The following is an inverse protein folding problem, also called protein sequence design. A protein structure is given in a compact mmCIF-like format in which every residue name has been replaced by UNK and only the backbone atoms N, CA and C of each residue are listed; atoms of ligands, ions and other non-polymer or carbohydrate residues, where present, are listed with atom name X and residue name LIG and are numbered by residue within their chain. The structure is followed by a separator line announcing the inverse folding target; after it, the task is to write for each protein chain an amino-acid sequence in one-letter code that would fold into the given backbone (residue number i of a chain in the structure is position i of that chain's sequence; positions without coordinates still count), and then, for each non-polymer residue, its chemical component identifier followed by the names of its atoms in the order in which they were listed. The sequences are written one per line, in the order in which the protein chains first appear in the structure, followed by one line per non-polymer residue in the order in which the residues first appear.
data_IF_267355955706
#
_entry.id   IF_267355955706
#
_cell.length_a   1.000
_cell.length_b   1.000
_cell.length_c   1.000
_cell.angle_alpha   90.00
_cell.angle_beta   90.00
_cell.angle_gamma   90.00
#
_symmetry.space_group_name_H-M   'P 1'
#
loop_
_entity.id
_entity.type
_entity.pdbx_description
1 polymer ?
#
# COMPACT_ATOMS: atom_id res chain seq x y z
N UNK A 1 0.21 62.47 -5.12
CA UNK A 1 0.91 61.42 -4.38
C UNK A 1 0.26 60.40 -4.25
N UNK A 2 -0.96 60.48 -3.24
CA UNK A 2 -2.08 59.36 -2.98
C UNK A 2 -2.62 58.87 -3.44
N UNK A 3 -2.51 58.96 -4.97
CA UNK A 3 -3.47 58.33 -6.00
C UNK A 3 -2.41 57.31 -6.52
N UNK A 4 -1.26 57.13 -6.14
CA UNK A 4 -0.19 56.07 -7.05
C UNK A 4 -0.34 55.00 -5.63
N UNK A 5 -0.17 54.99 -4.56
CA UNK A 5 -0.02 54.41 -3.22
C UNK A 5 -1.24 53.33 -3.83
N UNK A 6 -1.75 54.20 -4.28
CA UNK A 6 -3.69 53.11 -3.81
C UNK A 6 -3.28 52.42 -5.08
N UNK A 7 -2.97 53.33 -6.21
CA UNK A 7 -3.22 52.33 -7.19
C UNK A 7 -1.89 51.01 -7.05
N UNK A 8 -0.82 51.12 -6.54
CA UNK A 8 0.59 49.74 -6.42
C UNK A 8 -0.50 48.82 -5.07
N UNK A 9 -1.20 49.26 -4.00
CA UNK A 9 -1.73 48.40 -3.30
C UNK A 9 -2.39 48.13 -3.65
N UNK A 10 -3.70 48.44 -4.57
CA UNK A 10 -4.77 47.39 -5.25
C UNK A 10 -4.27 46.16 -6.01
N UNK A 11 -3.12 46.88 -7.05
CA UNK A 11 -2.19 45.99 -7.81
C UNK A 11 -1.87 44.65 -7.18
N UNK A 12 -1.14 45.11 -6.12
CA UNK A 12 -0.41 44.19 -5.02
C UNK A 12 -1.35 42.88 -4.37
N UNK A 13 -3.17 43.58 -4.08
CA UNK A 13 -4.36 42.62 -3.83
C UNK A 13 -4.60 42.07 -4.91
N UNK A 14 -4.22 42.31 -5.95
CA UNK A 14 -4.80 41.48 -7.03
C UNK A 14 -3.29 40.33 -7.29
N UNK A 15 -2.62 40.40 -7.40
CA UNK A 15 -1.35 39.64 -7.66
C UNK A 15 -1.04 38.35 -6.91
N UNK A 16 -1.78 38.88 -5.54
CA UNK A 16 -1.70 37.91 -3.84
C UNK A 16 -3.10 37.05 -4.35
N UNK A 17 -4.37 37.91 -4.87
CA UNK A 17 -5.52 37.10 -5.31
C UNK A 17 -5.36 35.84 -6.21
N UNK A 18 -4.34 36.23 -7.44
CA UNK A 18 -4.04 35.68 -8.38
C UNK A 18 -3.30 34.44 -7.93
N UNK A 19 -2.21 34.71 -7.18
CA UNK A 19 -1.42 33.12 -6.58
C UNK A 19 -2.18 32.68 -5.98
N UNK A 20 -3.09 33.18 -5.05
CA UNK A 20 -3.94 32.43 -4.09
C UNK A 20 -4.84 31.19 -4.57
N UNK A 21 -5.62 31.82 -5.94
CA UNK A 21 -6.39 31.05 -6.57
C UNK A 21 -5.63 29.90 -7.66
N UNK A 22 -4.61 30.35 -7.96
CA UNK A 22 -3.74 29.07 -9.15
C UNK A 22 -2.77 28.56 -7.90
N UNK A 23 -2.31 28.21 -6.47
CA UNK A 23 -2.48 27.77 -5.52
C UNK A 23 -3.56 26.71 -5.15
N UNK A 24 -5.29 27.39 -4.54
CA UNK A 24 -6.04 26.62 -4.49
C UNK A 24 -5.92 25.14 -5.75
N UNK A 25 -6.29 26.10 -7.13
CA UNK A 25 -6.34 24.96 -7.73
C UNK A 25 -5.41 23.99 -8.65
N UNK A 26 -4.52 23.82 -8.15
CA UNK A 26 -3.09 23.27 -7.73
C UNK A 26 -3.55 22.40 -6.95
N UNK A 27 -3.89 22.82 -5.71
CA UNK A 27 -4.10 21.64 -4.89
C UNK A 27 -5.48 20.84 -5.07
N UNK A 28 -7.01 21.16 -5.92
CA UNK A 28 -7.53 20.34 -6.44
C UNK A 28 -7.21 19.63 -6.83
N UNK A 29 -6.54 19.85 -8.07
CA UNK A 29 -6.09 18.48 -9.03
C UNK A 29 -5.50 17.51 -8.65
N UNK A 30 -4.45 18.11 -7.46
CA UNK A 30 -3.85 16.95 -6.61
C UNK A 30 -4.42 16.41 -5.98
N UNK A 31 -5.48 16.67 -5.25
CA UNK A 31 -6.09 16.23 -4.39
C UNK A 31 -6.90 14.97 -5.21
N UNK A 32 -7.72 15.07 -6.47
CA UNK A 32 -8.53 14.46 -7.22
C UNK A 32 -7.17 13.33 -8.05
N UNK A 33 -6.25 13.62 -8.21
CA UNK A 33 -5.07 12.10 -8.70
C UNK A 33 -4.84 11.64 -7.81
N UNK A 34 -4.77 11.94 -6.10
CA UNK A 34 -4.63 11.31 -5.63
C UNK A 34 -5.95 10.23 -5.04
N UNK A 35 -6.79 10.63 -4.86
CA UNK A 35 -8.54 10.00 -5.15
C UNK A 35 -8.10 8.86 -6.08
N UNK A 36 -7.76 9.45 -7.10
CA UNK A 36 -7.86 8.35 -8.61
C UNK A 36 -6.71 7.38 -8.62
N UNK A 37 -5.46 7.32 -7.97
CA UNK A 37 -4.52 6.53 -7.76
C UNK A 37 -4.82 6.07 -6.51
N UNK A 38 -5.28 6.66 -4.94
CA UNK A 38 -6.07 5.48 -4.24
C UNK A 38 -6.66 4.16 -4.54
N UNK A 39 -7.98 4.81 -5.60
CA UNK A 39 -8.66 3.68 -6.39
C UNK A 39 -8.63 2.75 -6.67
N UNK A 40 -7.36 3.09 -7.90
CA UNK A 40 -6.96 2.04 -8.55
C UNK A 40 -6.12 1.11 -7.92
N UNK A 41 -5.26 1.53 -6.32
CA UNK A 41 -4.33 0.53 -5.78
C UNK A 41 -5.38 -0.35 -4.60
N UNK A 42 -6.67 0.41 -4.60
CA UNK A 42 -7.38 -0.60 -3.94
C UNK A 42 -8.38 -1.33 -5.06
N UNK A 43 -7.78 -1.00 -6.25
CA UNK A 43 -8.83 -2.33 -7.16
C UNK A 43 -7.78 -3.50 -7.16
N UNK A 44 -6.16 -3.36 -7.29
CA UNK A 44 -5.51 -4.07 -7.43
C UNK A 44 -5.24 -4.81 -6.14
N UNK A 45 -5.33 -4.48 -4.83
CA UNK A 45 -5.10 -4.91 -3.52
C UNK A 45 -6.65 -5.57 -3.51
N UNK A 46 -7.77 -5.47 -4.28
CA UNK A 46 -8.90 -5.92 -3.66
C UNK A 46 -8.78 -7.47 -4.83
N UNK A 47 -8.25 -7.39 -6.54
CA UNK A 47 -7.69 -8.30 -6.92
C UNK A 47 -6.75 -9.35 -6.23
N UNK A 48 -5.60 -8.80 -5.56
CA UNK A 48 -4.67 -9.74 -4.62
C UNK A 48 -5.34 -10.58 -3.91
N UNK A 49 -6.45 -10.39 -3.04
CA UNK A 49 -7.24 -10.39 -1.77
C UNK A 49 -8.68 -11.64 -2.14
N UNK A 50 -8.58 -11.35 -3.72
CA UNK A 50 -9.77 -12.20 -4.36
C UNK A 50 -9.22 -13.26 -5.14
N UNK A 51 -7.93 -13.10 -5.20
CA UNK A 51 -7.30 -14.37 -6.16
C UNK A 51 -6.59 -15.33 -5.12
N UNK A 52 -5.81 -15.02 -4.21
CA UNK A 52 -5.42 -15.90 -3.23
C UNK A 52 -6.03 -16.31 -2.01
N UNK A 53 -5.42 -17.74 -1.20
CA UNK A 53 -5.82 -17.33 -0.04
C UNK A 53 -5.38 -16.73 0.91
N UNK A 54 -6.10 -16.39 1.95
CA UNK A 54 -5.86 -15.71 3.73
C UNK A 54 -4.75 -15.29 4.03
N UNK A 55 -3.94 -16.56 4.05
CA UNK A 55 -2.56 -16.33 4.36
C UNK A 55 -1.01 -15.87 3.24
N UNK A 56 -2.01 -16.40 1.77
CA UNK A 56 -1.14 -15.94 0.97
C UNK A 56 -1.32 -14.66 0.40
N UNK A 57 -2.25 -13.85 0.38
CA UNK A 57 -3.01 -12.62 0.65
C UNK A 57 -1.95 -11.59 1.68
N UNK A 58 -2.34 -12.08 2.93
CA UNK A 58 -2.14 -11.46 3.98
C UNK A 58 -0.56 -11.61 3.99
N UNK A 59 0.66 -12.34 3.43
CA UNK A 59 1.80 -12.07 3.29
C UNK A 59 2.47 -11.50 2.15
N UNK A 60 1.81 -11.10 1.06
CA UNK A 60 1.63 -10.72 0.00
C UNK A 60 1.41 -8.88 0.00
N UNK A 61 0.56 -8.67 0.73
CA UNK A 61 0.29 -7.57 1.38
C UNK A 61 0.95 -6.56 2.01
N UNK A 62 1.26 -7.39 3.31
CA UNK A 62 2.67 -7.27 4.27
C UNK A 62 3.75 -7.61 3.35
N UNK A 63 4.42 -8.40 2.72
CA UNK A 63 5.81 -7.48 1.93
C UNK A 63 5.42 -6.18 1.10
N UNK A 64 4.31 -6.12 0.39
CA UNK A 64 4.21 -5.09 -0.14
C UNK A 64 4.66 -3.68 0.06
N UNK A 65 3.76 -3.55 1.43
CA UNK A 65 3.35 -2.73 2.22
C UNK A 65 5.01 -2.24 3.18
N UNK A 66 5.86 -3.62 3.52
CA UNK A 66 7.15 -3.46 4.01
C UNK A 66 7.99 -3.03 2.83
N UNK A 67 8.09 -3.50 1.66
CA UNK A 67 9.19 -2.54 0.68
C UNK A 67 8.93 -1.12 0.28
N UNK A 68 7.52 -0.54 0.53
CA UNK A 68 7.08 1.03 -0.25
C UNK A 68 7.14 1.29 0.96
N UNK A 69 6.95 1.13 2.63
CA UNK A 69 6.63 1.55 3.39
C UNK A 69 8.32 2.00 3.98
N UNK A 70 9.35 1.33 3.79
CA UNK A 70 10.70 1.55 4.05
C UNK A 70 11.38 2.33 3.40
N UNK A 71 10.76 3.01 1.77
CA UNK A 71 11.12 3.72 0.96
C UNK A 71 10.88 4.95 1.64
N UNK A 72 9.54 5.27 2.32
CA UNK A 72 8.88 6.18 2.68
C UNK A 72 9.52 6.98 4.39
N UNK A 73 9.45 5.96 4.72
CA UNK A 73 10.35 5.93 6.43
C UNK A 73 11.43 6.31 6.21
N UNK A 74 12.24 6.63 5.22
CA UNK A 74 13.86 6.06 5.09
C UNK A 74 14.40 6.67 4.12
N UNK A 75 13.73 7.72 3.80
CA UNK A 75 13.93 8.38 2.56
C UNK A 75 15.42 8.55 1.88
N UNK A 76 16.27 8.65 2.73
CA UNK A 76 17.91 9.04 2.99
C UNK A 76 18.50 7.56 2.54
N UNK A 77 17.98 6.73 2.80
CA UNK A 77 18.89 5.48 2.87
C UNK A 77 18.56 4.62 1.53
N UNK A 78 19.31 5.05 0.70
CA UNK A 78 19.33 4.35 -1.08
C UNK A 78 19.19 2.71 -1.13
N UNK A 79 19.54 1.75 -0.06
CA UNK A 79 19.27 0.40 0.09
C UNK A 79 18.11 -0.20 -0.18
N UNK A 80 16.75 0.73 0.61
CA UNK A 80 15.48 0.61 0.58
C UNK A 80 15.13 1.02 -0.94
N UNK A 81 15.53 1.93 -2.38
CA UNK A 81 14.95 2.61 -2.82
C UNK A 81 14.90 1.32 -4.18
N UNK A 82 15.47 0.01 -3.91
CA UNK A 82 15.88 -0.90 -4.62
C UNK A 82 15.64 -2.24 -3.93
N UNK A 83 15.21 -3.26 -4.63
CA UNK A 83 15.65 -4.87 -4.41
C UNK A 83 15.81 -5.54 -5.89
N UNK A 84 16.16 -6.68 -5.54
CA UNK A 84 16.79 -7.43 -6.31
C UNK A 84 15.35 -8.72 -7.03
N UNK A 85 15.05 -8.52 -8.44
CA UNK A 85 14.06 -9.98 -8.54
C UNK A 85 14.30 -11.14 -8.50
N UNK A 86 15.43 -11.68 -8.00
CA UNK A 86 15.88 -12.57 -7.83
C UNK A 86 16.06 -13.32 -6.21
N UNK A 87 15.34 -12.47 -5.67
CA UNK A 87 15.27 -12.61 -4.20
C UNK A 87 13.69 -13.42 -4.04
N UNK A 88 14.53 -14.28 -3.29
CA UNK A 88 13.18 -15.67 -3.21
C UNK A 88 11.76 -15.22 -2.63
N UNK A 89 11.41 -14.45 -1.27
CA UNK A 89 10.55 -13.96 -1.08
C UNK A 89 10.01 -12.91 -1.43
N UNK A 90 10.46 -12.20 -2.56
CA UNK A 90 9.86 -10.99 -3.81
C UNK A 90 9.17 -11.81 -4.49
N UNK A 91 10.19 -12.54 -5.11
CA UNK A 91 9.89 -13.75 -6.36
C UNK A 91 8.36 -13.92 -5.93
N UNK A 92 8.37 -15.15 -4.99
CA UNK A 92 7.28 -15.52 -4.80
C UNK A 92 6.18 -15.14 -4.06
N UNK A 93 6.42 -13.91 -3.64
CA UNK A 93 5.01 -13.32 -2.62
C UNK A 93 4.60 -12.39 -3.65
N UNK A 94 5.44 -11.95 -4.33
CA UNK A 94 5.08 -10.33 -5.33
C UNK A 94 5.28 -10.14 -7.25
N UNK A 95 6.47 -10.88 -6.87
CA UNK A 95 6.12 -10.70 -8.83
C UNK A 95 5.92 -11.56 -9.45
N UNK A 96 5.45 -12.97 -8.63
CA UNK A 96 4.51 -13.62 -9.29
C UNK A 96 3.07 -13.86 -9.23
N UNK A 97 2.86 -13.07 -8.24
CA UNK A 97 1.36 -11.83 -8.74
C UNK A 97 1.26 -11.05 -9.90
N UNK A 98 0.54 -11.43 -10.43
CA UNK A 98 0.27 -9.86 -11.45
C UNK A 98 0.06 -8.42 -10.46
N UNK A 99 -1.77 -8.52 -9.98
CA UNK A 99 -2.18 -7.45 -9.02
C UNK A 99 -0.88 -6.53 -8.15
N UNK A 100 -0.30 -7.29 -7.90
CA UNK A 100 1.20 -6.95 -7.33
C UNK A 100 1.91 -6.43 -8.02
N UNK A 101 2.45 -6.93 -9.32
CA UNK A 101 3.36 -5.88 -9.62
C UNK A 101 2.73 -4.34 -10.45
N UNK A 102 1.66 -4.63 -10.78
CA UNK A 102 0.80 -3.52 -10.95
C UNK A 102 0.98 -2.33 -10.11
N UNK A 103 0.76 -2.84 -8.91
CA UNK A 103 0.87 -1.65 -7.79
C UNK A 103 1.98 -1.10 -7.65
N UNK A 104 3.21 -2.25 -7.79
CA UNK A 104 4.71 -1.91 -8.03
C UNK A 104 4.54 -0.43 -9.02
N UNK A 105 4.79 -0.83 -10.13
CA UNK A 105 4.40 -0.03 -11.50
C UNK A 105 3.66 1.19 -11.45
N UNK A 106 2.24 1.35 -10.44
CA UNK A 106 1.45 2.57 -10.69
C UNK A 106 1.80 3.39 -9.54
N UNK A 107 2.47 2.92 -8.57
CA UNK A 107 3.00 2.88 -7.16
C UNK A 107 4.73 3.77 -7.68
N UNK A 108 5.26 3.84 -8.88
CA UNK A 108 6.62 4.20 -9.80
C UNK A 108 7.49 3.53 -9.54
N UNK A 109 7.52 2.18 -8.95
CA UNK A 109 8.73 1.18 -8.93
C UNK A 109 8.85 1.33 -10.66
N UNK A 110 10.23 1.24 -10.93
CA UNK A 110 10.45 0.83 -12.51
C UNK A 110 12.05 -0.26 -12.77
N UNK A 111 11.97 -0.83 -13.45
CA UNK A 111 12.72 -2.12 -13.88
C UNK A 111 14.43 -1.64 -14.65
N UNK A 112 15.57 -2.09 -13.89
CA UNK A 112 16.98 -2.03 -14.65
C UNK A 112 17.81 -3.13 -14.11
N UNK A 113 18.40 -3.01 -15.26
CA UNK A 113 19.65 -4.27 -15.62
C UNK A 113 20.66 -3.64 -14.53
N UNK A 114 20.79 -4.33 -13.40
CA UNK A 114 22.23 -4.06 -12.71
C UNK A 114 23.24 -5.62 -12.19
N UNK A 115 24.36 -5.34 -12.87
CA UNK A 115 25.59 -6.53 -12.63
C UNK A 115 24.33 -7.72 -13.27
N UNK A 116 24.11 -7.62 -14.28
CA UNK A 116 23.17 -8.79 -15.02
C UNK A 116 22.13 -9.65 -14.16
N UNK A 117 21.70 -8.71 -13.40
CA UNK A 117 20.53 -9.10 -12.42
C UNK A 117 19.35 -8.30 -13.13
N UNK A 118 18.00 -8.55 -12.49
CA UNK A 118 17.24 -7.72 -13.07
C UNK A 118 16.48 -6.80 -11.46
N UNK A 119 16.74 -5.39 -11.39
CA UNK A 119 15.98 -5.14 -10.05
C UNK A 119 15.07 -3.81 -10.54
N UNK A 120 14.18 -3.84 -9.18
CA UNK A 120 13.21 -2.97 -9.07
C UNK A 120 13.64 -2.05 -8.35
N UNK A 121 13.67 -0.63 -8.85
CA UNK A 121 14.12 0.95 -8.00
C UNK A 121 12.90 1.74 -7.91
N UNK A 122 13.48 2.56 -6.92
CA UNK A 122 12.35 4.06 -7.12
C UNK A 122 13.29 5.01 -7.60
N UNK A 123 13.20 6.11 -8.70
CA UNK A 123 14.01 6.82 -8.81
C UNK A 123 14.14 8.11 -8.14
N UNK A 124 15.82 8.27 -7.78
CA UNK A 124 16.63 9.06 -6.50
C UNK A 124 16.08 10.42 -6.43
N UNK A 125 15.64 11.32 -7.22
CA UNK A 125 14.97 12.17 -7.50
C UNK A 125 13.81 12.50 -6.70
N UNK A 126 12.95 11.03 -6.08
CA UNK A 126 11.61 10.78 -5.60
C UNK A 126 11.97 11.42 -3.82
N UNK A 127 11.60 12.72 -3.67
CA UNK A 127 11.69 13.00 -2.08
C UNK A 127 10.91 13.74 -1.75
N UNK A 128 10.81 13.66 -0.62
CA UNK A 128 9.01 14.25 0.13
C UNK A 128 9.21 15.67 -0.09
N UNK A 129 7.42 15.72 -0.19
CA UNK A 129 6.95 16.98 -1.00
C UNK A 129 6.92 17.14 -2.52
N UNK A 130 7.69 15.99 -3.65
CA UNK A 130 6.97 15.94 -4.76
C UNK A 130 5.86 14.79 -4.95
N UNK A 131 4.79 15.34 -6.28
CA UNK A 131 4.17 14.26 -6.14
C UNK A 131 4.01 12.96 -6.53
N UNK A 132 5.20 12.39 -6.65
CA UNK A 132 5.50 11.03 -6.79
C UNK A 132 5.54 10.63 -5.37
N UNK A 133 6.15 11.09 -4.29
CA UNK A 133 6.45 10.73 -3.29
C UNK A 133 4.91 10.75 -2.62
N UNK A 134 3.92 11.92 -2.85
CA UNK A 134 2.10 11.34 -2.01
C UNK A 134 1.95 10.54 -2.77
N UNK A 135 2.10 9.60 -4.35
CA UNK A 135 1.68 8.66 -4.58
C UNK A 135 1.88 7.31 -3.65
N UNK A 136 3.64 7.14 -3.11
CA UNK A 136 4.25 6.39 -2.58
C UNK A 136 3.51 6.39 -1.09
N UNK A 137 3.21 7.24 -0.46
CA UNK A 137 2.42 7.37 0.98
C UNK A 137 1.34 6.56 0.66
N UNK A 138 0.10 7.28 0.24
CA UNK A 138 -0.65 7.00 -0.45
C UNK A 138 -1.15 5.25 -0.71
N UNK A 139 -0.04 4.90 -1.44
CA UNK A 139 0.06 3.17 -1.51
C UNK A 139 0.32 2.53 -0.24
N UNK A 140 1.24 3.33 0.76
CA UNK A 140 2.08 2.87 1.81
C UNK A 140 0.53 2.60 2.65
N UNK A 141 -0.40 3.84 2.49
CA UNK A 141 -1.33 3.69 3.81
C UNK A 141 -2.04 3.01 3.50
N UNK A 142 -2.73 2.54 2.20
CA UNK A 142 -3.56 1.53 1.79
C UNK A 142 -2.93 0.52 1.75
N UNK A 143 -1.97 0.15 1.54
CA UNK A 143 -1.69 -1.17 1.77
C UNK A 143 -1.40 -1.55 4.16
N UNK A 144 -1.30 -0.72 4.05
CA UNK A 144 -1.25 -0.74 5.79
C UNK A 144 -2.21 -1.38 6.18
N UNK A 145 -3.78 -0.66 5.78
CA UNK A 145 -4.73 -0.80 6.49
C UNK A 145 -5.45 -2.02 5.70
N UNK A 146 -5.51 -2.72 4.49
CA UNK A 146 -5.47 -3.80 4.25
C UNK A 146 -4.36 -4.44 4.61
N UNK A 147 -3.55 -4.41 5.15
CA UNK A 147 -2.79 -5.88 5.68
C UNK A 147 -3.37 -5.96 6.61
N UNK A 148 -3.30 -5.12 7.85
CA UNK A 148 -3.86 -5.14 9.14
C UNK A 148 -4.89 -6.25 9.07
N UNK A 149 -6.04 -5.39 8.12
CA UNK A 149 -7.08 -6.10 8.20
C UNK A 149 -7.38 -7.71 7.94
N UNK A 150 -6.57 -8.12 7.18
CA UNK A 150 -6.07 -9.59 6.48
C UNK A 150 -5.21 -10.24 7.34
N UNK A 151 -4.41 -9.80 8.23
CA UNK A 151 -3.46 -10.67 9.34
C UNK A 151 -5.17 -11.00 10.44
N UNK A 152 -5.60 -9.72 11.29
CA UNK A 152 -6.46 -10.08 11.68
C UNK A 152 -7.69 -11.12 11.15
N UNK A 153 -8.08 -11.50 9.81
CA UNK A 153 -9.05 -12.57 9.03
C UNK A 153 -8.06 -13.68 9.48
N UNK A 154 -6.90 -14.01 9.14
CA UNK A 154 -5.65 -15.21 9.59
C UNK A 154 -5.93 -15.41 10.86
N UNK A 155 -5.99 -14.43 11.82
CA UNK A 155 -5.94 -14.99 13.22
C UNK A 155 -7.27 -15.48 13.54
N UNK A 156 -8.31 -14.84 12.96
CA UNK A 156 -9.49 -15.68 13.36
C UNK A 156 -9.84 -17.15 12.37
N UNK A 157 -9.84 -16.80 11.16
CA UNK A 157 -9.61 -17.94 10.46
C UNK A 157 -8.79 -19.51 11.06
N UNK A 158 -7.29 -19.03 11.74
CA UNK A 158 -6.51 -20.02 12.31
C UNK A 158 -7.41 -20.60 13.74
N UNK A 159 -8.28 -19.17 14.60
CA UNK A 159 -8.32 -19.93 16.02
C UNK A 159 -10.08 -20.71 15.93
N UNK A 160 -10.79 -20.42 14.67
CA UNK A 160 -11.79 -21.00 13.97
C UNK A 160 -11.62 -22.39 14.10
N UNK A 161 -10.63 -22.72 13.16
CA UNK A 161 -9.99 -24.07 12.84
C UNK A 161 -9.64 -24.81 13.93
N UNK A 162 -8.91 -23.93 14.72
CA UNK A 162 -8.52 -24.55 16.20
C UNK A 162 -9.84 -25.39 16.77
N UNK A 163 -10.78 -24.44 17.07
CA UNK A 163 -11.94 -24.82 17.86
C UNK A 163 -12.69 -25.71 17.33
N UNK A 164 -13.11 -25.99 16.14
CA UNK A 164 -13.61 -27.02 15.41
C UNK A 164 -12.76 -27.88 15.70
N UNK A 165 -11.51 -28.04 15.41
CA UNK A 165 -10.38 -29.41 15.69
C UNK A 165 -10.82 -29.75 17.22
N UNK A 166 -10.71 -29.15 17.95
CA UNK A 166 -11.03 -29.53 19.73
C UNK A 166 -12.63 -30.05 19.66
N UNK A 167 -13.69 -29.35 19.24
CA UNK A 167 -14.97 -29.90 18.73
C UNK A 167 -14.90 -31.56 18.46
N UNK A 168 -14.20 -31.33 17.46
CA UNK A 168 -14.20 -32.90 16.77
C UNK A 168 -12.93 -33.94 17.66
N UNK A 169 -12.22 -33.67 18.20
CA UNK A 169 -11.53 -34.53 19.23
C UNK A 169 -12.28 -34.84 20.87
N UNK A 170 -13.61 -33.65 21.12
CA UNK A 170 -14.05 -34.27 22.33
C UNK A 170 -15.60 -34.95 21.86
N UNK A 171 -16.11 -34.75 20.67
CA UNK A 171 -16.90 -36.02 19.69
C UNK A 171 -16.47 -37.03 19.73
N UNK A 172 -15.06 -37.47 19.67
CA UNK A 172 -14.13 -38.64 19.54
C UNK A 172 -14.11 -39.89 20.84
N UNK A 173 -13.94 -38.31 21.56
CA UNK A 173 -13.74 -39.29 23.06
C UNK A 173 -14.98 -39.69 23.89
N UNK A 174 -16.18 -39.24 23.88
CA UNK A 174 -17.47 -39.45 24.56
C UNK A 174 -17.78 -41.00 23.76
N UNK A 175 -17.55 -41.35 25.16
CA UNK A 175 -17.60 -43.17 25.07
C UNK A 175 -19.38 -43.45 24.86
N UNK A 176 -19.94 -44.52 23.62
CA UNK A 176 -21.16 -44.49 23.64
C UNK A 176 -21.93 -44.67 24.80
N UNK A 177 -22.61 -44.51 25.37
CA UNK A 177 -23.76 -44.27 26.54
C UNK A 177 -24.00 -45.96 25.99
N UNK A 178 -23.42 -46.65 27.41
CA UNK A 178 -23.49 -47.82 27.94
C UNK A 178 -24.80 -48.26 28.55
N UNK A 179 -25.89 -48.81 27.88
CA UNK A 179 -27.04 -48.78 28.41
C UNK A 179 -27.42 -49.90 29.34
N UNK A 180 -27.30 -48.88 30.92
CA UNK A 180 -27.41 -50.27 31.86
C UNK A 180 -29.01 -50.85 31.90
N UNK A 181 -28.79 -52.02 31.23
CA UNK A 181 -30.09 -52.21 31.33
C UNK A 181 -30.60 -52.36 33.29
N UNK A 182 -31.94 -52.39 33.94
CA UNK A 182 -32.08 -52.62 35.11
C UNK A 182 -32.81 -53.59 35.25
#
# INVERSE_FOLDING_TARGET
MVEEDSRREAAARAAQARLASTATAAQSDNTEAVRKHKLKIKKHINDITGQLRYEAASNCLQLLHTLIDNVVSHPEETKYRHFRAAQPKIAALVLSQPPAVDILVETGFRTRTQDFQQQWFVPDDWKPGVWAWTRLQATADSLREKAEEWEELVEKTKLNAQREKAVESARKVRPPFSFVEL
#
